data_IF_052268738206
#
_entry.id   IF_052268738206
#
_cell.length_a   1.000
_cell.length_b   1.000
_cell.length_c   1.000
_cell.angle_alpha   90.00
_cell.angle_beta   90.00
_cell.angle_gamma   90.00
#
_symmetry.space_group_name_H-M   'P 1'
#
loop_
_entity.id
_entity.type
_entity.pdbx_description
1 polymer ?
#
# COMPACT_ATOMS: atom_id res chain seq x y z
N UNK A 1 22.23 -13.88 -9.87
CA UNK A 1 21.66 -14.69 -9.01
C UNK A 1 21.01 -13.80 -7.51
N UNK A 2 21.73 -12.73 -7.52
CA UNK A 2 21.86 -11.52 -6.11
C UNK A 2 20.28 -11.22 -6.18
N UNK A 3 20.40 -10.54 -7.16
CA UNK A 3 19.16 -9.42 -8.00
C UNK A 3 17.72 -10.05 -7.57
N UNK A 4 18.10 -11.51 -8.00
CA UNK A 4 16.73 -12.40 -8.06
C UNK A 4 16.36 -12.91 -6.69
N UNK A 5 17.21 -13.08 -5.98
CA UNK A 5 17.00 -13.53 -4.52
C UNK A 5 16.53 -11.86 -3.92
N UNK A 6 17.05 -11.12 -4.29
CA UNK A 6 16.79 -10.03 -3.22
C UNK A 6 15.22 -9.78 -3.75
N UNK A 7 15.03 -9.80 -5.09
CA UNK A 7 12.99 -9.13 -5.20
C UNK A 7 12.73 -10.65 -4.99
N UNK A 8 12.85 -11.85 -5.42
CA UNK A 8 12.21 -12.98 -4.24
C UNK A 8 12.06 -12.60 -2.82
N UNK A 9 12.73 -12.71 -1.62
CA UNK A 9 12.01 -12.11 -0.70
C UNK A 9 11.74 -10.71 -0.49
N UNK A 10 11.72 -9.70 -1.05
CA UNK A 10 11.05 -8.45 -0.89
C UNK A 10 9.87 -8.92 -1.36
N UNK A 11 9.46 -9.77 -2.63
CA UNK A 11 8.22 -10.16 -3.10
C UNK A 11 7.39 -10.78 -1.85
N UNK A 12 8.33 -11.98 -1.48
CA UNK A 12 7.55 -12.63 0.00
C UNK A 12 6.82 -12.17 1.14
N UNK A 13 8.01 -11.09 1.56
CA UNK A 13 7.72 -10.03 2.62
C UNK A 13 6.45 -8.96 2.27
N UNK A 14 6.03 -8.93 1.01
CA UNK A 14 5.23 -7.65 0.77
C UNK A 14 4.08 -8.32 0.67
N UNK A 15 4.02 -9.76 0.18
CA UNK A 15 2.72 -10.73 0.29
C UNK A 15 2.32 -10.84 2.00
N UNK A 16 3.61 -11.12 2.42
CA UNK A 16 3.17 -11.61 4.00
C UNK A 16 2.40 -10.73 4.84
N UNK A 17 3.00 -9.12 4.25
CA UNK A 17 2.42 -7.77 5.34
C UNK A 17 1.04 -8.04 4.29
N UNK A 18 0.85 -7.98 3.13
CA UNK A 18 -0.43 -7.88 2.42
C UNK A 18 -1.47 -9.06 3.41
N UNK A 19 -0.81 -10.66 3.59
CA UNK A 19 -1.68 -11.70 3.99
C UNK A 19 -2.20 -11.14 5.88
N UNK A 20 -1.21 -10.51 6.43
CA UNK A 20 -1.56 -10.29 7.63
C UNK A 20 -2.58 -9.00 7.93
N UNK A 21 -2.72 -8.13 6.70
CA UNK A 21 -3.34 -7.07 7.00
C UNK A 21 -4.71 -7.90 6.50
N UNK A 22 -4.90 -8.73 5.48
CA UNK A 22 -6.32 -9.16 4.79
C UNK A 22 -6.92 -10.13 6.26
N UNK A 23 -6.02 -11.12 7.01
CA UNK A 23 -6.29 -11.81 8.25
C UNK A 23 -6.66 -10.54 9.45
N UNK A 24 -6.14 -9.44 9.84
CA UNK A 24 -6.17 -8.66 10.99
C UNK A 24 -7.48 -7.65 10.49
N UNK A 25 -7.91 -7.51 8.84
CA UNK A 25 -9.22 -7.03 8.82
C UNK A 25 -10.24 -8.35 8.73
N UNK A 26 -10.02 -9.35 8.61
CA UNK A 26 -11.42 -10.18 8.60
C UNK A 26 -11.27 -10.79 9.89
N UNK A 27 -10.12 -11.07 11.28
CA UNK A 27 -10.61 -10.77 12.31
C UNK A 27 -11.53 -10.13 13.16
N UNK A 28 -11.12 -8.89 13.16
CA UNK A 28 -11.66 -7.58 13.27
C UNK A 28 -13.56 -7.61 13.04
N UNK A 29 -13.71 -7.82 11.41
CA UNK A 29 -14.95 -8.05 10.95
C UNK A 29 -15.62 -9.43 11.80
N UNK A 30 -15.24 -10.64 11.91
CA UNK A 30 -15.76 -11.67 12.35
C UNK A 30 -16.00 -11.01 14.14
N UNK A 31 -14.88 -10.78 14.71
CA UNK A 31 -15.56 -10.07 16.00
C UNK A 31 -16.26 -9.05 16.48
N UNK A 32 -16.41 -8.29 14.92
CA UNK A 32 -17.42 -7.24 15.33
C UNK A 32 -18.63 -7.69 14.49
N UNK A 33 -19.14 -8.87 14.07
CA UNK A 33 -20.36 -9.80 13.77
C UNK A 33 -20.54 -8.68 12.19
N UNK A 34 -19.85 -8.20 11.52
CA UNK A 34 -19.85 -7.59 10.34
C UNK A 34 -20.10 -6.19 10.39
N UNK A 35 -20.48 -5.66 11.69
CA UNK A 35 -21.12 -4.47 11.98
C UNK A 35 -20.17 -3.45 12.27
N UNK A 36 -18.70 -3.26 12.02
CA UNK A 36 -17.81 -2.55 11.51
C UNK A 36 -17.58 -2.17 10.10
N UNK A 37 -17.50 -3.11 9.37
CA UNK A 37 -17.50 -3.45 7.56
C UNK A 37 -18.65 -2.73 7.53
N UNK A 38 -19.78 -2.82 8.08
CA UNK A 38 -21.33 -2.46 7.26
C UNK A 38 -21.19 -1.45 7.82
N UNK A 39 -21.25 -0.18 8.80
CA UNK A 39 -20.97 1.03 9.49
C UNK A 39 -20.05 1.75 8.44
N UNK A 40 -18.88 1.11 7.94
CA UNK A 40 -17.87 1.68 6.67
C UNK A 40 -18.38 1.78 5.29
N UNK A 41 -19.39 0.69 5.25
CA UNK A 41 -19.63 0.73 3.99
C UNK A 41 -21.24 2.31 3.46
N UNK A 42 -21.22 2.26 4.59
CA UNK A 42 -22.55 3.31 4.93
C UNK A 42 -22.17 4.45 4.40
N UNK A 43 -20.76 4.42 5.12
CA UNK A 43 -20.12 6.16 5.27
C UNK A 43 -19.29 6.59 4.47
N UNK A 44 -20.16 7.10 3.15
CA UNK A 44 -18.51 7.84 2.27
C UNK A 44 -17.71 8.71 2.60
N UNK A 45 -18.40 9.52 3.74
CA UNK A 45 -17.56 10.77 3.91
C UNK A 45 -16.23 9.90 4.61
N UNK A 46 -16.38 9.35 6.00
CA UNK A 46 -15.74 8.23 6.68
C UNK A 46 -14.94 7.60 6.04
N UNK A 47 -15.53 6.76 4.53
CA UNK A 47 -14.18 6.09 4.34
C UNK A 47 -12.96 7.35 3.23
N UNK A 48 -14.04 8.28 2.55
CA UNK A 48 -12.41 9.35 2.25
C UNK A 48 -11.60 9.79 2.95
N UNK A 49 -12.32 10.10 4.17
CA UNK A 49 -11.06 10.67 5.35
C UNK A 49 -10.41 9.65 5.86
N UNK A 50 -10.87 8.33 6.39
CA UNK A 50 -10.07 7.34 6.50
C UNK A 50 -8.68 6.94 5.34
N UNK A 51 -9.62 6.65 4.37
CA UNK A 51 -8.22 6.82 3.08
C UNK A 51 -6.93 7.90 2.76
N UNK A 52 -7.47 8.71 2.90
CA UNK A 52 -6.53 10.25 3.19
C UNK A 52 -5.82 9.85 3.97
N UNK A 53 -5.99 10.03 5.56
CA UNK A 53 -5.29 9.66 6.73
C UNK A 53 -4.63 8.49 6.60
N UNK A 54 -5.05 7.28 5.63
CA UNK A 54 -4.26 6.41 5.85
C UNK A 54 -3.41 6.16 4.59
N UNK A 55 -3.04 7.01 3.58
CA UNK A 55 -2.29 7.40 2.57
C UNK A 55 -1.22 8.47 3.24
N UNK A 56 -1.45 9.15 3.93
CA UNK A 56 -0.28 10.23 4.68
C UNK A 56 0.47 9.15 5.60
N UNK A 57 0.28 8.37 5.77
CA UNK A 57 0.99 7.74 7.01
C UNK A 57 2.24 7.09 6.02
N UNK A 58 3.50 7.29 6.32
CA UNK A 58 4.92 6.62 5.90
C UNK A 58 5.15 5.41 5.93
N UNK A 59 5.74 5.03 4.17
CA UNK A 59 5.69 3.62 3.71
C UNK A 59 3.79 2.87 3.34
N UNK A 60 3.83 1.78 2.71
CA UNK A 60 2.97 1.25 2.39
C UNK A 60 2.01 0.84 3.19
N UNK A 61 1.93 0.94 4.46
CA UNK A 61 0.67 0.06 5.23
C UNK A 61 -0.53 0.44 5.24
N UNK A 62 -0.86 1.89 5.20
CA UNK A 62 -2.19 2.39 5.09
C UNK A 62 -2.67 2.45 3.58
N UNK A 63 -2.07 2.30 2.37
CA UNK A 63 -1.77 1.72 1.13
C UNK A 63 -2.69 0.49 1.17
N UNK A 64 -2.08 -0.22 1.89
CA UNK A 64 -2.56 -1.83 1.71
C UNK A 64 -3.55 -2.21 2.25
N UNK A 65 -3.72 -1.68 3.57
CA UNK A 65 -5.09 -1.37 4.21
C UNK A 65 -6.12 -0.92 3.06
N UNK A 66 -6.36 0.18 2.85
CA UNK A 66 -7.08 0.46 2.19
C UNK A 66 -7.57 -0.18 0.71
N UNK A 67 -6.19 -0.56 -0.16
CA UNK A 67 -6.36 -1.87 -1.09
C UNK A 67 -6.88 -2.65 -0.52
N UNK A 68 -6.61 -3.84 0.27
CA UNK A 68 -7.53 -4.52 0.58
C UNK A 68 -8.66 -4.83 0.95
N UNK A 69 -9.52 -3.43 1.76
CA UNK A 69 -10.76 -2.95 2.07
C UNK A 69 -11.39 -2.96 0.88
N UNK A 70 -10.85 -2.39 -0.31
CA UNK A 70 -11.53 -1.30 -1.55
C UNK A 70 -11.78 -3.28 -2.48
N UNK A 71 -10.62 -4.13 -2.17
CA UNK A 71 -10.63 -5.54 -3.33
C UNK A 71 -11.45 -6.20 -2.47
N UNK A 72 -12.12 -6.24 -1.65
CA UNK A 72 -12.99 -7.32 -0.92
C UNK A 72 -14.56 -6.31 -0.58
N UNK A 73 -14.69 -5.07 -1.33
CA UNK A 73 -16.00 -4.01 -1.58
C UNK A 73 -16.53 -3.77 -0.21
N UNK A 74 -15.31 -3.16 0.56
CA UNK A 74 -15.97 -2.53 1.82
C UNK A 74 -15.60 -1.40 1.51
N UNK A 75 -14.78 -1.09 1.01
CA UNK A 75 -14.83 0.72 0.28
C UNK A 75 -14.96 1.08 -0.76
N UNK A 76 -15.28 2.57 -1.38
CA UNK A 76 -15.86 2.95 -2.15
C UNK A 76 -14.96 3.37 -3.27
N UNK A 77 -14.57 3.50 -4.63
CA UNK A 77 -13.62 3.52 -5.45
C UNK A 77 -12.67 5.16 -5.21
N UNK A 78 -13.97 6.08 -4.78
CA UNK A 78 -13.33 7.43 -4.19
C UNK A 78 -12.46 7.26 -3.10
N UNK A 79 -12.66 6.37 -2.17
CA UNK A 79 -11.72 6.42 -0.96
C UNK A 79 -10.47 5.71 -1.29
N UNK A 80 -10.19 4.83 -2.50
CA UNK A 80 -9.36 4.47 -3.12
C UNK A 80 -8.50 5.27 -3.78
N UNK A 81 -8.79 6.24 -4.56
CA UNK A 81 -8.41 7.04 -5.10
C UNK A 81 -7.70 8.68 -4.21
N UNK A 82 -8.54 8.83 -2.60
CA UNK A 82 -8.22 9.29 -1.74
C UNK A 82 -6.79 9.06 -1.69
N UNK A 83 -6.79 7.68 -0.94
CA UNK A 83 -5.48 6.96 -0.09
C UNK A 83 -4.29 6.68 -1.53
N UNK A 84 -4.26 6.77 -2.82
CA UNK A 84 -3.32 6.47 -3.47
C UNK A 84 -2.70 7.96 -4.02
N UNK A 85 -3.78 9.35 -4.35
CA UNK A 85 -3.15 10.33 -4.20
C UNK A 85 -2.51 11.05 -2.45
N UNK A 86 -2.88 9.96 -1.32
CA UNK A 86 -1.99 10.96 -0.31
C UNK A 86 -1.25 10.61 -0.25
N UNK A 87 -0.93 9.28 -0.38
CA UNK A 87 0.08 8.33 0.12
C UNK A 87 1.38 8.88 -0.87
N UNK A 88 2.77 9.18 -0.20
CA UNK A 88 4.19 8.92 -1.21
C UNK A 88 5.32 7.86 -0.49
N UNK A 89 4.70 6.70 0.03
CA UNK A 89 5.56 5.38 0.44
C UNK A 89 6.35 5.56 1.29
N UNK A 90 7.28 5.00 0.81
CA UNK A 90 8.46 4.78 1.10
C UNK A 90 9.50 6.45 1.34
N UNK A 91 9.10 7.07 0.27
CA UNK A 91 9.69 7.94 -0.35
C UNK A 91 9.13 9.47 1.05
N UNK A 92 8.16 9.35 1.16
CA UNK A 92 7.88 9.72 2.75
C UNK A 92 8.85 10.33 3.55
N UNK A 93 9.70 9.47 4.20
CA UNK A 93 10.77 8.89 4.99
C UNK A 93 12.28 10.31 4.29
N UNK A 94 12.42 9.91 2.93
CA UNK A 94 13.22 10.91 2.90
C UNK A 94 12.89 12.14 2.46
N UNK A 95 11.58 12.41 1.90
CA UNK A 95 11.35 14.14 1.98
C UNK A 95 11.23 14.33 3.44
N UNK A 96 10.97 14.13 4.65
CA UNK A 96 10.89 14.16 5.85
C UNK A 96 12.21 14.39 6.79
N UNK A 97 13.52 13.50 5.97
CA UNK A 97 14.89 13.58 6.30
C UNK A 97 15.62 15.03 5.64
N UNK A 98 14.95 15.26 4.16
CA UNK A 98 16.16 15.87 3.61
C UNK A 98 15.61 17.72 3.96
N UNK A 99 14.00 17.38 3.91
CA UNK A 99 13.44 18.59 4.05
C UNK A 99 11.90 18.88 4.69
N UNK A 100 12.10 18.49 5.98
CA UNK A 100 10.93 18.35 7.11
C UNK A 100 9.73 19.17 6.73
N UNK A 101 9.73 20.24 7.20
CA UNK A 101 8.95 21.37 6.90
C UNK A 101 8.80 21.36 5.64
N UNK A 102 9.12 21.76 4.60
CA UNK A 102 8.43 21.02 2.90
C UNK A 102 8.01 19.78 3.02
N UNK A 103 7.75 18.79 3.28
CA UNK A 103 7.24 17.81 3.53
C UNK A 103 6.38 17.84 4.26
N UNK A 104 6.03 18.24 5.45
CA UNK A 104 4.68 18.36 6.35
C UNK A 104 3.67 19.43 5.17
N UNK A 105 3.96 20.74 4.47
CA UNK A 105 3.36 21.60 3.42
C UNK A 105 3.16 20.24 2.19
N UNK A 106 3.51 20.19 1.80
CA UNK A 106 3.40 19.10 0.50
C UNK A 106 2.16 18.07 0.61
N UNK A 107 2.87 17.21 1.76
CA UNK A 107 1.25 16.50 2.97
C UNK A 107 0.35 16.95 3.35
N UNK A 108 0.02 18.30 3.46
CA UNK A 108 -0.93 18.74 3.64
C UNK A 108 -1.96 19.18 2.24
N UNK A 109 -1.04 19.67 1.42
CA UNK A 109 -1.49 19.73 0.28
C UNK A 109 -2.27 18.72 -0.63
N UNK A 110 -1.45 17.15 -1.00
CA UNK A 110 -1.95 16.21 -0.99
C UNK A 110 -3.04 15.41 -0.32
N UNK A 111 -3.37 16.10 0.77
CA UNK A 111 -4.21 15.44 1.84
C UNK A 111 -5.54 16.04 1.31
N UNK A 112 -5.55 17.59 1.18
CA UNK A 112 -6.71 18.67 0.44
C UNK A 112 -6.88 17.63 -0.95
N UNK A 113 -5.57 17.89 -2.08
CA UNK A 113 -6.37 17.46 -2.92
C UNK A 113 -6.65 15.82 -3.05
N UNK A 114 -6.20 14.93 -2.31
CA UNK A 114 -6.92 13.22 -2.22
C UNK A 114 -8.23 13.69 -1.73
N UNK A 115 -8.65 14.50 -0.52
CA UNK A 115 -9.92 14.71 -0.11
C UNK A 115 -10.90 15.25 -1.53
N UNK A 116 -10.57 16.24 -2.18
CA UNK A 116 -11.25 17.12 -3.02
C UNK A 116 -11.29 15.58 -4.44
N UNK A 117 -10.71 15.01 -4.76
CA UNK A 117 -10.22 13.99 -6.04
C UNK A 117 -11.25 12.63 -5.63
N UNK A 118 -11.28 12.15 -4.03
CA UNK A 118 -12.30 11.39 -3.44
C UNK A 118 -13.76 11.39 -3.81
N UNK A 119 -13.86 12.73 -3.38
CA UNK A 119 -15.24 13.21 -3.77
C UNK A 119 -15.32 13.51 -5.54
N UNK A 120 -14.99 14.30 -5.69
CA UNK A 120 -15.20 13.75 -7.51
C UNK A 120 -15.33 12.47 -7.92
N UNK A 121 -14.07 11.63 -7.66
CA UNK A 121 -14.45 10.73 -7.78
C UNK A 121 -15.72 9.79 -7.58
N UNK A 122 -16.18 9.74 -6.32
CA UNK A 122 -17.26 9.05 -5.70
C UNK A 122 -18.18 9.81 -6.34
N UNK A 123 -18.51 10.94 -6.85
CA UNK A 123 -19.78 11.55 -7.58
C UNK A 123 -19.81 11.16 -9.38
N UNK A 124 -18.58 10.74 -9.55
CA UNK A 124 -18.30 10.25 -11.32
C UNK A 124 -18.70 9.09 -11.14
N UNK A 125 -18.39 8.37 -10.50
CA UNK A 125 -18.55 6.45 -10.61
C UNK A 125 -19.43 6.15 -9.43
N UNK A 126 -20.26 7.01 -8.73
CA UNK A 126 -21.36 6.50 -8.16
C UNK A 126 -22.63 5.79 -8.18
N UNK A 127 -22.94 5.73 -9.68
CA UNK A 127 -23.95 4.78 -10.10
C UNK A 127 -23.06 3.64 -11.47
N UNK A 128 -21.80 3.33 -11.24
CA UNK A 128 -21.15 2.79 -11.65
C UNK A 128 -20.56 1.36 -10.91
N UNK A 129 -21.29 0.70 -10.93
CA UNK A 129 -20.41 -0.72 -10.07
C UNK A 129 -19.48 -1.31 -10.95
N UNK A 130 -17.86 -0.55 -10.85
CA UNK A 130 -17.13 -1.13 -10.77
C UNK A 130 -16.79 -2.96 -10.36
N UNK A 131 -16.81 -3.28 -11.40
CA UNK A 131 -17.20 -4.92 -10.81
C UNK A 131 -16.04 -5.51 -10.03
N UNK A 132 -16.13 -5.03 -8.80
CA UNK A 132 -15.60 -6.04 -7.78
C UNK A 132 -16.06 -7.05 -7.87
N UNK A 133 -15.33 -8.38 -7.97
CA UNK A 133 -15.53 -9.53 -7.96
C UNK A 133 -16.68 -10.05 -6.69
N UNK A 134 -17.34 -10.91 -6.50
CA UNK A 134 -18.00 -11.20 -4.98
C UNK A 134 -16.80 -11.42 -4.13
N UNK A 135 -15.85 -10.71 -4.00
CA UNK A 135 -15.09 -11.45 -3.07
C UNK A 135 -15.55 -10.69 -1.76
N UNK A 136 -16.13 -10.76 -0.97
CA UNK A 136 -16.46 -10.29 0.29
C UNK A 136 -15.70 -11.11 1.59
N UNK A 137 -15.50 -10.42 2.74
CA UNK A 137 -15.29 -10.94 3.64
C UNK A 137 -16.61 -11.07 4.46
N UNK A 138 -17.01 -12.73 3.99
CA UNK A 138 -18.60 -13.28 4.67
C UNK A 138 -18.10 -13.97 6.48
N UNK A 139 -19.42 -13.32 6.80
CA UNK A 139 -19.56 -13.67 8.24
C UNK A 139 -20.52 -14.88 8.08
N UNK A 140 -20.19 -16.31 8.65
CA UNK A 140 -20.94 -17.53 8.30
C UNK A 140 -21.32 -17.40 9.86
N UNK A 141 -22.78 -17.84 10.06
CA UNK A 141 -23.35 -18.48 11.12
C UNK A 141 -23.03 -18.92 12.55
N UNK A 142 -21.81 -19.97 12.05
CA UNK A 142 -21.17 -20.71 12.91
C UNK A 142 -19.72 -19.87 13.60
N UNK A 143 -19.91 -18.61 12.70
CA UNK A 143 -19.00 -17.79 13.05
C UNK A 143 -19.30 -16.83 14.46
N UNK A 144 -20.67 -16.57 14.72
CA UNK A 144 -21.18 -16.12 15.91
C UNK A 144 -20.94 -16.78 17.35
N UNK A 145 -21.16 -18.12 17.16
CA UNK A 145 -21.05 -19.21 18.10
C UNK A 145 -19.55 -19.30 18.70
N UNK A 146 -19.75 -18.45 19.94
CA UNK A 146 -18.46 -18.54 21.01
C UNK A 146 -18.11 -19.93 21.58
N UNK A 147 -17.61 -20.68 20.84
CA UNK A 147 -16.84 -21.65 21.34
C UNK A 147 -15.28 -21.30 22.16
N UNK A 148 -15.74 -21.45 23.44
CA UNK A 148 -14.64 -21.21 24.16
C UNK A 148 -13.71 -22.06 23.96
N UNK A 149 -12.36 -21.84 22.81
CA UNK A 149 -11.10 -23.03 22.42
C UNK A 149 -10.45 -22.71 23.55
N UNK A 150 -9.51 -23.32 24.03
CA UNK A 150 -8.41 -22.86 24.49
C UNK A 150 -7.28 -23.49 24.26
N UNK A 151 -6.32 -22.57 24.03
CA UNK A 151 -5.16 -22.64 23.20
C UNK A 151 -4.09 -23.75 23.72
N UNK A 152 -4.33 -24.48 24.87
CA UNK A 152 -3.32 -25.95 25.22
C UNK A 152 -4.10 -26.85 24.09
N UNK A 153 -5.53 -26.83 23.99
CA UNK A 153 -6.10 -28.26 23.62
C UNK A 153 -5.91 -27.69 22.27
N UNK A 154 -6.28 -26.50 21.75
CA UNK A 154 -5.34 -26.33 19.87
C UNK A 154 -4.22 -26.43 19.53
N UNK A 155 -3.21 -26.56 20.71
CA UNK A 155 -1.73 -26.84 20.28
C UNK A 155 -2.16 -28.25 20.30
N UNK A 156 -2.38 -28.88 21.12
CA UNK A 156 -2.58 -30.90 21.27
C UNK A 156 -3.00 -30.90 19.89
N UNK A 157 -4.08 -30.86 19.66
CA UNK A 157 -4.51 -31.21 17.79
C UNK A 157 -4.48 -30.08 17.00
N UNK A 158 -3.27 -29.76 16.89
CA UNK A 158 -3.08 -28.93 15.77
C UNK A 158 -3.23 -29.64 14.53
N UNK A 159 -3.59 -28.40 13.61
CA UNK A 159 -3.99 -29.10 11.91
C UNK A 159 -2.79 -28.66 11.05
N UNK A 160 -2.97 -29.43 10.09
CA UNK A 160 -1.71 -28.82 9.05
C UNK A 160 -1.82 -27.56 8.57
N UNK A 161 -2.85 -27.17 8.42
CA UNK A 161 -3.46 -25.49 7.65
C UNK A 161 -2.71 -24.79 9.06
N UNK A 162 -2.98 -24.70 10.27
CA UNK A 162 -2.73 -23.81 11.15
C UNK A 162 -1.39 -24.33 11.28
N UNK A 163 -0.91 -25.32 11.43
CA UNK A 163 0.80 -25.16 11.82
C UNK A 163 1.81 -24.69 10.59
N UNK A 164 1.19 -24.75 9.41
CA UNK A 164 1.98 -24.10 8.25
C UNK A 164 1.80 -22.17 8.38
N UNK A 165 0.36 -21.95 8.64
CA UNK A 165 0.36 -20.19 8.78
C UNK A 165 1.06 -20.28 10.18
N UNK A 166 1.17 -20.93 11.11
CA UNK A 166 2.28 -20.20 12.26
C UNK A 166 3.42 -20.13 11.79
N UNK A 167 4.05 -21.14 11.01
CA UNK A 167 5.21 -21.41 10.15
C UNK A 167 5.97 -20.08 9.65
N UNK A 168 4.59 -19.88 8.56
CA UNK A 168 4.96 -18.70 7.69
C UNK A 168 4.88 -17.34 8.47
N UNK A 169 4.19 -17.26 9.55
CA UNK A 169 4.26 -16.30 10.12
C UNK A 169 5.21 -15.81 10.77
N UNK A 170 5.87 -17.16 11.37
CA UNK A 170 6.71 -16.88 12.02
C UNK A 170 8.63 -16.12 10.80
N UNK A 171 8.26 -16.79 10.20
CA UNK A 171 9.43 -16.48 9.17
C UNK A 171 8.96 -14.78 8.99
N UNK A 172 8.00 -14.49 8.90
CA UNK A 172 7.63 -13.22 8.19
C UNK A 172 8.01 -12.25 9.58
N UNK A 173 7.89 -12.91 11.01
CA UNK A 173 8.27 -12.04 11.88
C UNK A 173 9.65 -11.54 12.02
N UNK A 174 10.59 -13.15 11.93
CA UNK A 174 12.05 -13.21 11.88
C UNK A 174 12.57 -12.75 10.80
N UNK A 175 12.17 -12.40 9.53
CA UNK A 175 12.50 -11.90 8.53
C UNK A 175 12.25 -9.95 8.90
N UNK A 176 11.23 -9.77 9.14
CA UNK A 176 10.98 -7.96 9.97
C UNK A 176 11.71 -7.79 11.24
N UNK A 177 12.71 -9.08 12.19
CA UNK A 177 12.93 -8.23 12.96
C UNK A 177 14.96 -8.66 12.61
N UNK A 178 14.53 -9.60 12.38
CA UNK A 178 16.43 -10.09 11.93
C UNK A 178 16.65 -9.03 10.49
N UNK A 179 15.92 -8.86 9.86
CA UNK A 179 16.28 -8.92 8.43
C UNK A 179 16.27 -7.35 7.91
N UNK A 180 16.08 -6.64 9.17
CA UNK A 180 16.50 -5.06 8.90
C UNK A 180 17.33 -4.49 7.79
N UNK A 181 17.29 -5.17 7.25
CA UNK A 181 18.63 -4.73 5.58
C UNK A 181 18.17 -5.29 4.64
N UNK A 182 17.60 -5.90 4.34
CA UNK A 182 16.64 -6.64 2.73
C UNK A 182 15.70 -5.62 2.48
N UNK A 183 14.88 -4.53 2.96
CA UNK A 183 14.21 -3.47 2.29
C UNK A 183 15.00 -2.89 2.09
N UNK A 184 16.32 -2.53 1.98
CA UNK A 184 16.95 -1.83 1.58
C UNK A 184 17.76 -2.02 0.35
N UNK A 185 16.50 -1.76 -0.84
CA UNK A 185 17.01 -1.57 -2.15
C UNK A 185 17.08 0.10 -2.46
N UNK A 186 18.67 -0.57 -2.37
CA UNK A 186 20.03 0.54 -3.11
C UNK A 186 19.45 2.07 -3.24
N UNK A 187 20.06 2.85 -2.64
CA UNK A 187 21.27 3.66 -2.98
C UNK A 187 21.85 3.86 -1.47
N UNK A 188 23.23 3.24 -1.30
CA UNK A 188 24.14 3.94 -0.05
C UNK A 188 24.61 5.16 -0.86
N UNK A 189 24.34 6.84 -0.30
CA UNK A 189 25.17 7.24 0.81
C UNK A 189 24.08 8.69 0.90
N UNK A 190 24.91 8.67 1.67
CA UNK A 190 24.40 10.17 2.86
C UNK A 190 22.99 10.01 4.06
N UNK A 191 23.45 10.30 5.32
CA UNK A 191 22.79 10.86 6.11
C UNK A 191 21.93 10.13 7.31
N UNK A 192 22.10 9.76 8.25
CA UNK A 192 21.49 8.97 9.40
C UNK A 192 20.06 9.23 9.07
N UNK A 193 19.78 7.68 8.33
CA UNK A 193 18.38 8.08 8.40
C UNK A 193 17.44 7.84 9.85
N UNK A 194 16.50 8.98 10.64
CA UNK A 194 15.74 8.38 11.59
C UNK A 194 15.20 7.75 11.34
N UNK A 195 15.31 6.86 13.01
CA UNK A 195 14.65 5.83 13.05
C UNK A 195 13.18 5.46 12.87
N UNK A 196 12.54 5.75 11.87
CA UNK A 196 10.96 5.65 10.88
C UNK A 196 10.83 4.79 10.58
N UNK A 197 11.79 4.07 9.35
CA UNK A 197 11.78 3.18 8.70
C UNK A 197 11.47 1.83 9.84
N UNK A 198 13.03 1.83 10.55
CA UNK A 198 12.94 0.96 12.23
C UNK A 198 11.67 0.80 12.58
N UNK A 199 10.89 1.87 12.90
CA UNK A 199 9.62 1.94 14.11
C UNK A 199 8.48 1.32 13.03
N UNK A 200 8.43 1.51 11.74
CA UNK A 200 7.82 0.83 10.86
C UNK A 200 7.84 -0.35 10.69
N UNK A 201 8.82 -1.38 10.33
CA UNK A 201 9.08 -2.38 10.94
C UNK A 201 9.29 -2.98 11.91
N UNK A 202 9.30 -2.65 13.23
CA UNK A 202 8.50 -2.62 14.43
C UNK A 202 6.86 -3.27 14.66
N UNK A 203 6.35 -1.96 13.96
CA UNK A 203 5.00 -1.85 13.92
C UNK A 203 4.32 -3.29 12.81
N UNK A 204 4.99 -3.22 11.70
CA UNK A 204 4.67 -4.53 11.17
C UNK A 204 4.83 -5.71 11.80
N UNK A 205 5.89 -5.94 12.76
CA UNK A 205 6.17 -7.53 12.87
C UNK A 205 5.51 -7.73 14.10
N UNK A 206 4.89 -6.24 15.24
CA UNK A 206 3.98 -6.20 16.33
C UNK A 206 2.70 -6.68 15.68
N UNK A 207 2.06 -6.08 14.62
CA UNK A 207 1.19 -6.60 13.70
C UNK A 207 0.54 -8.03 13.11
N UNK A 208 1.96 -8.72 12.69
CA UNK A 208 2.18 -10.09 12.67
C UNK A 208 2.43 -10.58 13.73
N UNK A 209 2.96 -10.20 14.82
CA UNK A 209 2.47 -11.07 16.28
C UNK A 209 1.32 -11.40 16.77
N UNK A 210 0.73 -10.21 16.32
CA UNK A 210 -0.79 -10.12 17.29
C UNK A 210 -1.48 -11.23 16.47
N UNK A 211 -1.22 -11.27 14.86
CA UNK A 211 -1.84 -12.24 14.15
C UNK A 211 -1.54 -13.31 14.54
N UNK A 212 -0.42 -13.63 14.91
CA UNK A 212 -0.05 -14.80 15.18
C UNK A 212 -0.66 -15.64 16.75
N UNK A 213 -0.56 -14.22 17.72
CA UNK A 213 -1.21 -14.90 18.80
C UNK A 213 -2.56 -15.14 18.60
N UNK A 214 -3.55 -14.52 17.37
CA UNK A 214 -4.96 -14.46 17.36
C UNK A 214 -5.26 -16.05 16.47
N UNK A 215 -4.63 -16.34 15.62
CA UNK A 215 -4.23 -17.79 15.04
C UNK A 215 -4.31 -19.10 16.04
N UNK A 216 -3.39 -18.78 17.15
CA UNK A 216 -3.26 -19.61 18.58
C UNK A 216 -4.56 -19.87 19.02
N UNK A 217 -5.63 -18.77 19.13
CA UNK A 217 -6.96 -19.00 19.75
C UNK A 217 -7.92 -19.45 18.66
N UNK A 218 -7.81 -18.96 17.74
CA UNK A 218 -9.00 -19.01 16.42
C UNK A 218 -9.34 -20.81 16.36
N UNK A 219 -11.06 -20.69 16.24
CA UNK A 219 -11.45 -21.90 16.06
C UNK A 219 -10.76 -22.71 14.52
N UNK A 220 -11.16 -24.14 14.63
CA UNK A 220 -10.75 -24.74 14.00
C UNK A 220 -11.25 -23.90 12.27
N UNK A 221 -12.65 -23.64 12.23
CA UNK A 221 -13.35 -23.51 10.86
C UNK A 221 -13.05 -22.15 10.38
N UNK A 222 -12.74 -21.27 11.05
CA UNK A 222 -12.01 -20.22 11.14
C UNK A 222 -10.87 -19.93 9.90
N UNK A 223 -10.07 -20.88 10.54
CA UNK A 223 -8.67 -20.99 10.02
C UNK A 223 -8.69 -22.12 8.94
N UNK A 224 -10.03 -23.22 8.38
CA UNK A 224 -10.21 -23.93 7.49
C UNK A 224 -10.60 -23.18 6.04
N UNK A 225 -11.61 -22.26 6.50
CA UNK A 225 -12.42 -21.39 5.74
C UNK A 225 -11.68 -20.35 5.16
N UNK A 226 -12.00 -19.25 6.24
CA UNK A 226 -11.34 -17.92 6.21
C UNK A 226 -9.44 -17.83 6.05
N UNK A 227 -8.90 -18.25 6.62
CA UNK A 227 -7.92 -17.83 6.45
C UNK A 227 -6.98 -19.03 5.10
N UNK A 228 -7.05 -20.31 5.25
CA UNK A 228 -6.69 -20.99 4.00
C UNK A 228 -7.87 -20.99 2.79
N UNK A 229 -9.10 -21.23 2.79
CA UNK A 229 -9.65 -21.42 2.12
C UNK A 229 -9.95 -20.23 1.02
N UNK A 230 -10.11 -18.87 1.70
CA UNK A 230 -10.36 -17.52 1.02
C UNK A 230 -8.49 -16.67 1.15
N UNK A 231 -8.47 -16.86 2.39
CA UNK A 231 -6.61 -15.62 2.39
C UNK A 231 -5.90 -16.25 1.17
N UNK A 232 -5.27 -17.37 1.79
CA UNK A 232 -4.13 -18.58 1.31
C UNK A 232 -4.65 -18.80 0.12
N UNK A 233 -5.61 -19.48 -0.29
CA UNK A 233 -5.79 -20.35 -1.27
C UNK A 233 -5.82 -19.66 -2.78
N UNK A 234 -6.60 -17.84 -2.84
CA UNK A 234 -7.20 -17.44 -3.53
C UNK A 234 -6.35 -16.25 -3.68
N UNK A 235 -5.44 -15.90 -2.81
CA UNK A 235 -4.72 -14.59 -2.58
C UNK A 235 -3.45 -14.47 -2.81
N UNK A 236 -2.91 -15.26 -1.87
CA UNK A 236 -1.32 -15.50 -1.98
C UNK A 236 -0.51 -15.64 -3.43
N UNK A 237 -0.98 -16.82 -4.00
CA UNK A 237 0.08 -16.81 -4.91
C UNK A 237 -0.20 -16.06 -5.95
N UNK A 238 -1.49 -15.31 -6.18
CA UNK A 238 -2.05 -14.59 -7.11
C UNK A 238 -1.35 -13.44 -6.38
N UNK A 239 -1.41 -12.84 -5.64
CA UNK A 239 -0.44 -11.71 -5.00
C UNK A 239 1.51 -11.55 -5.08
N UNK A 240 1.63 -12.70 -4.71
CA UNK A 240 2.93 -13.23 -4.44
C UNK A 240 3.59 -12.81 -6.35
N UNK A 241 3.03 -13.23 -7.01
CA UNK A 241 3.33 -13.89 -8.91
C UNK A 241 3.48 -12.63 -9.35
N UNK A 242 2.61 -11.83 -9.32
CA UNK A 242 2.11 -10.25 -9.42
C UNK A 242 3.38 -9.63 -8.95
N UNK A 243 3.06 -9.31 -7.84
CA UNK A 243 4.21 -8.31 -7.29
C UNK A 243 5.86 -8.82 -7.68
N UNK A 244 6.04 -10.06 -7.52
CA UNK A 244 7.38 -10.53 -8.11
C UNK A 244 7.56 -10.46 -9.06
N UNK A 245 6.46 -10.44 -10.22
CA UNK A 245 6.99 -10.52 -11.51
C UNK A 245 6.96 -8.67 -11.94
N UNK A 246 6.19 -7.86 -11.26
CA UNK A 246 6.25 -6.57 -11.34
C UNK A 246 7.60 -5.97 -11.36
N UNK A 247 8.09 -6.54 -9.90
CA UNK A 247 9.48 -5.79 -9.50
C UNK A 247 10.31 -6.17 -10.53
N UNK A 248 10.58 -7.86 -10.78
CA UNK A 248 11.73 -8.06 -11.76
C UNK A 248 11.69 -7.31 -13.04
N UNK A 249 10.10 -7.04 -13.71
CA UNK A 249 10.29 -5.82 -15.02
C UNK A 249 10.79 -4.81 -14.78
N UNK A 250 10.40 -4.03 -13.03
CA UNK A 250 10.91 -2.78 -13.06
C UNK A 250 12.53 -2.95 -12.84
N UNK A 251 13.00 -3.59 -11.72
CA UNK A 251 14.29 -3.41 -11.74
C UNK A 251 15.31 -3.96 -13.19
N UNK A 252 14.70 -4.85 -14.09
CA UNK A 252 15.45 -4.71 -15.07
C UNK A 252 15.41 -3.75 -16.10
N UNK A 253 14.33 -3.41 -15.59
CA UNK A 253 13.79 -1.96 -16.77
C UNK A 253 14.84 -0.34 -16.27
N UNK A 254 15.06 0.01 -15.09
CA UNK A 254 15.51 0.94 -14.39
C UNK A 254 17.15 1.00 -14.77
N UNK A 255 17.75 0.74 -14.90
CA UNK A 255 19.26 0.39 -15.26
C UNK A 255 19.19 1.09 -17.05
N UNK A 256 18.23 0.72 -17.72
CA UNK A 256 18.05 1.82 -19.11
C UNK A 256 17.55 2.68 -19.27
N UNK A 257 17.14 2.97 -18.03
CA UNK A 257 16.86 4.70 -18.13
C UNK A 257 17.12 5.31 -17.44
N UNK A 258 18.56 6.08 -17.79
CA UNK A 258 19.03 6.91 -17.56
C UNK A 258 18.29 8.44 -17.27
N UNK A 259 17.56 8.51 -15.98
CA UNK A 259 16.59 9.34 -15.61
C UNK A 259 17.58 10.67 -15.15
N UNK A 260 18.86 10.72 -15.55
CA UNK A 260 19.32 11.96 -15.25
C UNK A 260 19.74 12.77 -16.18
N UNK A 261 19.54 12.34 -17.61
CA UNK A 261 19.36 12.71 -19.03
C UNK A 261 17.92 13.19 -19.23
N UNK A 262 17.21 13.33 -18.35
CA UNK A 262 15.63 13.85 -18.76
C UNK A 262 15.59 15.34 -17.88
N UNK A 263 17.00 15.98 -17.27
CA UNK A 263 16.43 16.97 -16.94
C UNK A 263 16.69 17.80 -18.03
N UNK A 264 15.14 18.64 -18.83
CA UNK A 264 15.11 18.91 -19.86
C UNK A 264 15.02 20.09 -19.52
N UNK A 265 14.95 21.53 -20.08
CA UNK A 265 15.16 23.10 -19.62
C UNK A 265 13.56 23.38 -19.46
N UNK A 266 12.89 22.48 -19.82
CA UNK A 266 11.32 23.06 -19.63
C UNK A 266 10.51 22.33 -18.90
N UNK A 267 10.10 23.15 -17.80
CA UNK A 267 9.58 22.35 -16.87
C UNK A 267 8.27 21.43 -17.36
N UNK A 268 7.65 21.62 -18.12
CA UNK A 268 6.15 21.01 -18.48
C UNK A 268 6.27 19.75 -18.48
N UNK A 269 7.37 19.73 -19.90
CA UNK A 269 8.10 18.47 -20.46
C UNK A 269 8.33 17.51 -19.00
N UNK A 270 9.32 18.17 -17.98
CA UNK A 270 9.65 17.12 -17.07
C UNK A 270 8.44 16.81 -15.96
N UNK A 271 7.40 17.59 -15.76
CA UNK A 271 6.32 17.21 -15.17
C UNK A 271 5.65 15.96 -15.76
N UNK A 272 5.31 16.52 -17.41
CA UNK A 272 4.66 15.00 -18.14
C UNK A 272 5.87 13.79 -17.99
N UNK A 273 6.75 13.91 -18.15
CA UNK A 273 7.70 12.74 -17.77
C UNK A 273 7.25 12.36 -16.13
N UNK A 274 7.36 13.41 -15.47
CA UNK A 274 7.13 12.53 -13.84
C UNK A 274 6.39 11.87 -14.11
N UNK A 275 5.22 12.38 -13.76
CA UNK A 275 3.41 11.51 -13.94
C UNK A 275 3.94 10.63 -14.76
N UNK A 276 4.24 10.12 -16.00
CA UNK A 276 4.36 8.87 -17.04
C UNK A 276 5.28 8.07 -15.86
N UNK A 277 6.39 8.36 -15.32
CA UNK A 277 6.65 6.92 -14.33
C UNK A 277 6.46 7.37 -13.20
N UNK A 278 5.79 8.14 -12.45
CA UNK A 278 4.77 7.70 -11.79
C UNK A 278 3.14 6.59 -11.89
N UNK A 279 3.17 6.18 -13.00
CA UNK A 279 2.77 4.94 -13.30
C UNK A 279 2.93 3.85 -12.55
N UNK A 280 4.32 3.47 -12.79
CA UNK A 280 4.80 2.78 -11.89
C UNK A 280 4.98 2.43 -10.51
N UNK A 281 4.19 1.41 -10.11
CA UNK A 281 4.26 0.93 -8.64
C UNK A 281 4.92 0.66 -8.23
N UNK A 282 5.91 1.79 -7.75
CA UNK A 282 7.62 1.65 -7.00
C UNK A 282 7.98 2.71 -6.31
N UNK A 283 8.54 2.92 -5.54
CA UNK A 283 9.18 3.84 -4.58
C UNK A 283 10.56 4.48 -5.62
N UNK A 284 11.00 3.83 -5.83
CA UNK A 284 12.53 4.16 -6.52
C UNK A 284 12.34 5.27 -7.51
N UNK A 285 11.55 5.38 -8.92
CA UNK A 285 11.73 5.94 -9.72
C UNK A 285 10.81 7.32 -9.31
N UNK A 286 10.68 7.29 -8.40
CA UNK A 286 9.72 8.92 -7.25
C UNK A 286 11.19 9.68 -6.84
N UNK A 287 11.80 8.64 -6.10
CA UNK A 287 12.83 9.04 -5.13
C UNK A 287 13.88 10.36 -6.10
N UNK A 288 13.87 9.60 -7.29
CA UNK A 288 14.85 10.24 -7.90
C UNK A 288 14.21 12.35 -8.28
N UNK A 289 12.79 12.47 -8.07
CA UNK A 289 12.44 13.89 -8.20
C UNK A 289 12.47 14.26 -6.45
N UNK A 290 12.32 13.59 -5.68
CA UNK A 290 12.67 14.01 -4.65
C UNK A 290 13.91 14.75 -3.95
N UNK A 291 14.40 13.61 -4.35
CA UNK A 291 16.00 14.25 -4.60
C UNK A 291 16.68 15.78 -5.18
N UNK A 292 16.20 15.51 -6.49
CA UNK A 292 16.33 16.57 -7.53
C UNK A 292 15.92 17.56 -6.55
N UNK A 293 14.11 17.79 -6.68
CA UNK A 293 13.44 19.10 -5.81
C UNK A 293 14.39 19.49 -4.20
N UNK A 294 14.95 18.71 -3.89
CA UNK A 294 15.96 18.56 -2.47
C UNK A 294 17.06 19.63 -2.53
N UNK A 295 17.70 19.16 -3.78
CA UNK A 295 18.97 19.81 -4.73
C UNK A 295 18.57 20.86 -5.31
N UNK A 296 17.11 21.41 -5.39
CA UNK A 296 17.02 22.68 -6.09
C UNK A 296 16.89 22.32 -7.68
N UNK A 297 16.83 21.72 -8.42
CA UNK A 297 16.69 21.47 -9.91
C UNK A 297 15.55 21.40 -10.50
N UNK A 298 14.51 21.19 -9.50
CA UNK A 298 13.31 20.93 -10.05
C UNK A 298 11.91 21.77 -9.35
N UNK A 299 11.08 22.40 -10.01
CA UNK A 299 10.07 23.16 -9.28
C UNK A 299 9.29 22.55 -8.32
N UNK A 300 8.49 22.80 -7.45
CA UNK A 300 7.79 22.41 -6.62
C UNK A 300 6.56 21.70 -7.55
N UNK A 301 5.85 21.96 -8.27
CA UNK A 301 4.69 21.65 -9.01
C UNK A 301 5.27 20.30 -9.77
N UNK A 302 6.40 20.15 -10.18
CA UNK A 302 7.12 18.98 -10.77
C UNK A 302 6.76 17.53 -9.82
N UNK A 303 7.69 17.96 -8.42
CA UNK A 303 7.18 17.00 -7.20
C UNK A 303 6.00 17.13 -6.96
N UNK A 304 4.86 17.73 -6.81
CA UNK A 304 3.58 17.60 -6.69
C UNK A 304 3.24 16.66 -7.81
N UNK A 305 3.47 16.71 -8.82
CA UNK A 305 3.04 16.12 -9.74
C UNK A 305 3.31 15.09 -10.12
N UNK A 306 4.10 14.05 -9.89
CA UNK A 306 4.70 13.50 -9.13
C UNK A 306 4.70 12.29 -7.89
N UNK A 307 4.16 13.26 -6.81
CA UNK A 307 3.84 12.66 -5.41
C UNK A 307 2.39 12.26 -5.75
N UNK A 308 1.56 12.86 -6.58
CA UNK A 308 0.22 12.70 -6.64
C UNK A 308 -0.14 11.46 -7.36
N UNK A 309 0.58 11.33 -8.79
CA UNK A 309 0.43 9.70 -9.56
C UNK A 309 1.15 8.63 -8.91
N UNK A 310 2.59 8.79 -8.50
CA UNK A 310 2.85 7.33 -7.54
C UNK A 310 2.34 7.03 -6.28
N UNK A 311 1.96 5.63 -6.26
CA UNK A 311 1.85 5.30 -5.20
C UNK A 311 2.56 4.03 -4.78
N UNK A 312 3.41 3.72 -4.88
CA UNK A 312 4.50 3.07 -4.40
C UNK A 312 3.99 1.79 -4.51
N UNK A 313 4.68 0.89 -3.54
CA UNK A 313 4.29 -0.84 -3.51
C UNK A 313 3.02 -0.67 -3.62
N UNK A 314 2.30 -0.03 -2.34
CA UNK A 314 1.52 0.01 -2.14
C UNK A 314 -0.09 -0.32 -3.18
N UNK A 315 0.30 -0.08 -4.55
CA UNK A 315 -0.92 -0.73 -5.54
C UNK A 315 -0.30 -1.87 -6.10
N UNK A 316 0.31 -2.37 -5.91
CA UNK A 316 0.76 -3.93 -6.32
C UNK A 316 0.00 -4.69 -6.36
N UNK A 317 -0.90 -4.62 -5.13
CA UNK A 317 -1.63 -5.76 -4.68
C UNK A 317 -3.32 -5.24 -5.48
N UNK A 318 -3.55 -3.87 -5.84
CA UNK A 318 -4.67 -3.51 -6.51
C UNK A 318 -4.41 -4.13 -8.14
N UNK A 319 -3.58 -4.03 -8.42
CA UNK A 319 -3.10 -4.58 -9.59
C UNK A 319 -3.04 -5.89 -10.04
N UNK A 320 -3.60 -6.81 -9.10
CA UNK A 320 -3.05 -8.47 -8.79
C UNK A 320 -4.73 -8.21 -9.02
N UNK A 321 -5.07 -7.89 -8.15
CA UNK A 321 -6.78 -8.59 -7.36
C UNK A 321 -7.60 -7.27 -8.45
N UNK A 322 -7.85 -6.21 -9.02
CA UNK A 322 -8.39 -5.33 -9.87
C UNK A 322 -7.59 -4.84 -10.79
N UNK A 323 -6.75 -5.48 -11.89
CA UNK A 323 -6.15 -4.26 -12.62
C UNK A 323 -7.57 -3.16 -13.45
N UNK A 324 -8.59 -3.53 -13.66
CA UNK A 324 -9.48 -1.99 -14.15
C UNK A 324 -9.68 -1.38 -12.78
N UNK A 325 -9.32 -1.58 -11.81
CA UNK A 325 -9.30 -0.57 -11.01
C UNK A 325 -8.21 0.26 -10.64
N UNK A 326 -7.15 -0.59 -10.73
CA UNK A 326 -5.55 -0.21 -10.58
C UNK A 326 -5.86 1.21 -12.02
N UNK A 327 -5.79 0.65 -13.06
CA UNK A 327 -5.74 1.10 -14.21
C UNK A 327 -6.30 2.65 -14.14
N UNK A 328 -7.54 2.69 -13.62
CA UNK A 328 -8.31 3.93 -13.83
C UNK A 328 -8.37 4.70 -12.46
N UNK A 329 -7.62 4.13 -11.98
CA UNK A 329 -7.09 5.06 -10.40
C UNK A 329 -5.87 5.70 -11.18
N UNK A 330 -4.78 4.94 -11.44
CA UNK A 330 -4.11 5.65 -12.29
C UNK A 330 -4.02 7.09 -13.31
N UNK A 331 -5.05 6.49 -13.69
CA UNK A 331 -5.68 7.39 -15.40
C UNK A 331 -5.71 8.69 -14.37
N UNK A 332 -6.69 8.53 -13.14
CA UNK A 332 -7.33 9.68 -12.67
C UNK A 332 -6.03 10.57 -12.03
N UNK A 333 -5.01 10.06 -11.51
CA UNK A 333 -3.94 10.31 -10.35
C UNK A 333 -3.09 11.21 -11.78
N UNK A 334 -2.90 10.31 -12.64
CA UNK A 334 -2.20 11.15 -13.63
C UNK A 334 -2.70 12.15 -14.52
N UNK A 335 -4.00 12.70 -14.22
CA UNK A 335 -4.62 13.47 -14.82
C UNK A 335 -4.63 14.76 -13.76
N UNK A 336 -4.77 14.39 -12.53
CA UNK A 336 -4.80 15.04 -11.51
C UNK A 336 -3.64 15.31 -11.28
N UNK A 337 -2.51 14.77 -11.28
CA UNK A 337 -1.19 15.48 -11.14
C UNK A 337 -0.58 15.92 -12.14
N UNK A 338 -1.06 15.98 -13.32
CA UNK A 338 -0.48 16.82 -14.66
C UNK A 338 -1.27 18.30 -14.12
N UNK A 339 -2.67 18.36 -13.75
CA UNK A 339 -3.69 19.60 -13.62
C UNK A 339 -2.60 20.26 -12.52
N UNK A 340 -2.60 19.72 -11.33
CA UNK A 340 -1.88 20.19 -10.07
C UNK A 340 -0.52 21.01 -10.47
N UNK A 341 0.62 20.32 -10.59
CA UNK A 341 1.51 20.03 -11.11
C UNK A 341 1.86 21.50 -11.97
N UNK A 342 1.05 21.07 -12.86
CA UNK A 342 1.15 22.55 -14.07
C UNK A 342 0.33 24.03 -13.59
N UNK A 343 -0.87 23.89 -12.72
CA UNK A 343 -0.62 24.93 -11.65
C UNK A 343 0.07 25.82 -11.05
N UNK A 344 0.96 24.77 -10.12
CA UNK A 344 1.81 25.22 -9.49
C UNK A 344 2.91 25.77 -9.89
N UNK A 345 3.78 25.23 -11.45
CA UNK A 345 4.40 26.07 -12.17
C UNK A 345 3.83 26.83 -12.58
N UNK A 346 2.75 27.18 -13.34
CA UNK A 346 2.07 28.36 -13.90
C UNK A 346 1.98 29.77 -12.60
N UNK A 347 1.46 29.74 -11.75
CA UNK A 347 1.73 30.48 -10.46
C UNK A 347 2.53 30.60 -9.71
N UNK A 348 3.93 29.77 -9.86
CA UNK A 348 5.48 29.74 -9.56
C UNK A 348 5.56 29.50 -8.02
N UNK A 349 5.00 28.58 -7.94
CA UNK A 349 4.76 28.77 -6.51
C UNK A 349 5.70 27.67 -6.22
N UNK A 350 6.52 28.47 -4.80
CA UNK A 350 8.11 28.15 -4.59
C UNK A 350 7.74 27.74 -3.43
N UNK A 351 8.65 27.01 -2.65
CA UNK A 351 8.44 26.14 -0.99
C UNK A 351 9.99 26.33 -0.38
#
# INVERSE_FOLDING_TARGET
>A
MEVFHSIFLTALTLTGIVLVMMLMIEFINVKSNGKWLEKMQKNVHGQIILGTLMGLLPGCFGTFFMVSLFTHGNVGFGALVATLIATSGDEAFLMFSMFPVKAIIIHIFLAVIAIIAGYATHYIFKNKKINLANMHFEVHEHDTKKEKTSIIENLKHITFQRALLLFGLALVIINLTIGGGLHSHENEHALKHFHFEEYIQYVFAALALITFFAILKLPEHFISEHLWGHVIKKHFLKIFLWTFGALLVIELALPVLDLEVWVKENPIILLLIACLIGIIPESGPHMVFVTMFASGVIPLGVLMGSSIVQDGHGALPLLAESRKGFLLAKFISVIIGFLVGYAFILLNINL
#
